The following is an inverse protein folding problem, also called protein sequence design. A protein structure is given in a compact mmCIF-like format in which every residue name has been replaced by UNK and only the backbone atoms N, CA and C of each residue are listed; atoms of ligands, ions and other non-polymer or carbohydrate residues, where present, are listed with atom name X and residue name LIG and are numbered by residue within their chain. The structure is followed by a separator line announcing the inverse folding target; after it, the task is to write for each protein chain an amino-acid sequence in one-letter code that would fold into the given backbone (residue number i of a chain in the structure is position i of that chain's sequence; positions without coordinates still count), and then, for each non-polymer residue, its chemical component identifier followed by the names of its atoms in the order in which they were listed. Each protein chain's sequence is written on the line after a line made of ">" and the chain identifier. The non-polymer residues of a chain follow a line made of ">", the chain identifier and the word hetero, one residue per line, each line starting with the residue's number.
data_IF_681816891292
#
_entry.id   IF_681816891292
#
_cell.length_a   1.000
_cell.length_b   1.000
_cell.length_c   1.000
_cell.angle_alpha   90.00
_cell.angle_beta   90.00
_cell.angle_gamma   90.00
#
_symmetry.space_group_name_H-M   'P 1'
#
loop_
_entity.id
_entity.type
_entity.pdbx_description
1 polymer ?
#
# COMPACT_ATOMS: atom_id res chain seq x y z
N UNK A 1 6.33 8.92 -22.15
CA UNK A 1 4.40 9.75 -22.41
C UNK A 1 4.50 9.71 -20.72
N UNK A 2 3.99 10.52 -19.81
CA UNK A 2 3.59 10.43 -18.37
C UNK A 2 2.66 9.58 -18.01
N UNK A 3 3.42 8.42 -17.22
CA UNK A 3 2.33 7.44 -16.35
C UNK A 3 1.12 8.36 -15.98
N UNK A 4 -0.25 7.94 -15.55
CA UNK A 4 -1.44 8.53 -14.30
C UNK A 4 -1.55 7.37 -13.80
N UNK A 5 -1.81 7.41 -12.46
CA UNK A 5 -1.78 6.47 -11.22
C UNK A 5 -3.41 7.01 -10.52
N UNK A 6 -4.90 6.63 -11.18
CA UNK A 6 -5.50 6.82 -10.27
C UNK A 6 -5.81 6.67 -8.74
N UNK A 7 -5.55 7.28 -7.86
CA UNK A 7 -5.36 7.20 -6.39
C UNK A 7 -6.01 8.10 -5.79
N UNK A 8 -6.15 7.94 -4.04
CA UNK A 8 -5.94 9.00 -3.62
C UNK A 8 -5.14 8.57 -1.83
N UNK A 9 -5.42 9.54 -1.22
CA UNK A 9 -4.24 9.45 -0.03
C UNK A 9 -4.43 8.78 1.22
N UNK A 10 -5.19 8.17 1.28
CA UNK A 10 -6.13 7.42 2.37
C UNK A 10 -6.07 5.85 1.65
N UNK A 11 -5.41 5.38 0.40
CA UNK A 11 -5.03 4.19 -0.03
C UNK A 11 -4.16 3.52 0.05
N UNK A 12 -3.95 2.77 0.94
CA UNK A 12 -2.26 1.94 1.31
C UNK A 12 -1.99 1.28 0.16
N UNK A 13 -3.27 1.11 -0.36
CA UNK A 13 -3.19 -0.07 -1.83
C UNK A 13 -2.36 0.94 -2.72
N UNK A 14 -3.03 2.18 -3.10
CA UNK A 14 -2.40 3.15 -4.09
C UNK A 14 -1.33 4.06 -3.33
N UNK A 15 -0.99 3.69 -2.53
CA UNK A 15 0.64 4.26 -1.67
C UNK A 15 1.47 3.01 -2.51
N UNK A 16 1.36 1.65 -2.42
CA UNK A 16 2.18 0.81 -2.76
C UNK A 16 2.82 0.99 -4.13
N UNK A 17 1.68 1.17 -4.83
CA UNK A 17 1.98 1.52 -6.60
C UNK A 17 2.56 3.00 -6.75
N UNK A 18 2.05 4.26 -5.87
CA UNK A 18 2.91 5.59 -5.96
C UNK A 18 4.03 5.31 -5.69
N UNK A 19 4.53 4.65 -4.33
CA UNK A 19 5.64 4.55 -3.91
C UNK A 19 6.66 3.85 -4.86
N UNK A 20 6.45 3.07 -5.53
CA UNK A 20 7.14 2.06 -6.45
C UNK A 20 7.49 3.24 -7.46
N UNK A 21 6.73 3.81 -8.07
CA UNK A 21 6.91 4.76 -9.19
C UNK A 21 7.75 5.80 -9.07
N UNK A 22 7.87 6.58 -7.60
CA UNK A 22 8.34 7.67 -7.54
C UNK A 22 9.95 6.98 -7.06
N UNK A 23 9.83 6.12 -6.40
CA UNK A 23 11.48 5.27 -5.79
C UNK A 23 11.82 4.76 -6.93
N UNK A 24 11.44 4.80 -8.10
CA UNK A 24 12.09 3.69 -8.96
C UNK A 24 12.45 5.07 -10.01
N UNK A 25 11.61 5.79 -9.87
CA UNK A 25 12.28 7.82 -10.52
C UNK A 25 11.14 6.95 -12.42
N UNK A 26 10.22 6.94 -11.83
CA UNK A 26 9.29 6.63 -13.15
C UNK A 26 8.74 8.06 -12.98
N UNK A 27 8.27 8.39 -14.42
CA UNK A 27 7.28 9.68 -15.36
C UNK A 27 5.98 9.46 -15.38
N UNK A 28 5.06 10.20 -14.07
CA UNK A 28 3.86 9.47 -13.42
C UNK A 28 3.39 11.18 -12.48
N UNK A 29 2.06 10.42 -12.73
CA UNK A 29 1.19 11.75 -11.94
C UNK A 29 0.16 11.19 -11.51
N UNK A 30 -0.39 11.79 -10.67
CA UNK A 30 -1.12 11.27 -9.52
C UNK A 30 -2.68 11.67 -10.17
N UNK A 31 -3.93 11.31 -10.35
CA UNK A 31 -5.09 11.26 -11.04
C UNK A 31 -5.81 11.42 -9.56
N UNK A 32 -6.70 12.18 -8.90
CA UNK A 32 -7.27 12.11 -7.59
C UNK A 32 -9.06 11.28 -8.08
N UNK A 33 -8.95 10.02 -6.81
CA UNK A 33 -9.84 9.69 -7.08
C UNK A 33 -11.22 10.38 -5.68
N UNK A 34 -12.27 10.45 -6.21
CA UNK A 34 -12.79 10.94 -5.00
C UNK A 34 -13.88 9.87 -4.31
N UNK A 35 -13.50 9.06 -3.45
CA UNK A 35 -13.77 7.36 -3.01
C UNK A 35 -14.52 7.63 -2.07
N UNK A 36 -14.60 8.45 -1.25
CA UNK A 36 -15.87 9.08 0.07
C UNK A 36 -16.91 9.33 -0.81
N UNK A 37 -16.94 10.14 -1.86
CA UNK A 37 -18.06 10.40 -2.90
C UNK A 37 -18.81 9.11 -3.45
N UNK A 38 -18.31 8.01 -3.73
CA UNK A 38 -18.68 7.27 -4.63
C UNK A 38 -18.19 6.72 -5.80
N UNK A 39 -17.33 7.57 -6.61
CA UNK A 39 -16.57 7.93 -7.76
C UNK A 39 -16.17 6.55 -8.41
N UNK A 40 -15.75 5.46 -7.57
CA UNK A 40 -15.24 4.35 -8.13
C UNK A 40 -16.25 3.66 -8.33
N UNK A 41 -17.34 3.64 -8.31
CA UNK A 41 -18.85 2.71 -8.44
C UNK A 41 -19.79 4.04 -9.57
N UNK A 42 -19.44 4.51 -9.94
CA UNK A 42 -19.53 4.97 -11.36
C UNK A 42 -19.37 4.41 -12.50
N UNK A 43 -20.06 4.54 -13.66
CA UNK A 43 -20.07 3.64 -15.05
C UNK A 43 -18.55 4.31 -15.55
N UNK A 44 -18.33 5.72 -15.48
CA UNK A 44 -16.47 5.84 -16.01
C UNK A 44 -15.75 4.76 -15.37
N UNK A 45 -15.87 5.14 -13.68
CA UNK A 45 -14.78 4.39 -13.34
C UNK A 45 -14.66 3.07 -13.27
N UNK A 46 -15.97 2.20 -13.21
CA UNK A 46 -16.75 0.63 -13.39
C UNK A 46 -15.43 0.48 -15.00
N UNK A 47 -15.91 1.21 -16.22
CA UNK A 47 -15.09 1.28 -17.43
C UNK A 47 -14.22 0.93 -17.31
N UNK A 48 -13.04 1.89 -16.44
CA UNK A 48 -11.71 2.01 -16.48
C UNK A 48 -11.34 0.20 -15.46
N UNK A 49 -11.58 0.55 -14.54
CA UNK A 49 -11.46 -0.89 -13.82
C UNK A 49 -12.99 -1.92 -13.02
N UNK A 50 -13.13 -2.60 -13.88
CA UNK A 50 -14.32 -3.37 -13.60
C UNK A 50 -14.82 -3.40 -11.61
N UNK A 51 -13.68 -3.69 -11.20
CA UNK A 51 -13.07 -4.18 -9.68
C UNK A 51 -14.06 -2.77 -8.53
N UNK A 52 -13.82 -1.54 -9.88
CA UNK A 52 -14.18 -0.27 -8.84
C UNK A 52 -13.31 -0.33 -7.83
N UNK A 53 -11.92 -0.79 -8.10
CA UNK A 53 -11.09 0.02 -6.98
C UNK A 53 -9.80 0.44 -7.49
N UNK A 54 -9.01 1.10 -6.65
CA UNK A 54 -8.38 2.12 -6.27
C UNK A 54 -6.85 1.33 -6.01
N UNK A 55 -5.64 1.10 -6.45
CA UNK A 55 -4.98 1.94 -7.90
C UNK A 55 -5.05 1.31 -9.21
N UNK A 56 -5.20 2.62 -10.02
CA UNK A 56 -6.07 2.26 -11.42
C UNK A 56 -4.38 3.15 -12.10
N UNK A 57 -3.48 2.61 -12.77
CA UNK A 57 -2.64 2.90 -13.70
C UNK A 57 -2.82 2.96 -15.24
N UNK A 58 -2.29 4.18 -15.97
CA UNK A 58 -2.17 3.77 -17.56
C UNK A 58 -0.84 4.88 -17.95
N UNK A 59 -0.68 4.05 -19.06
CA UNK A 59 0.38 4.61 -19.82
C UNK A 59 0.48 4.50 -21.35
N UNK A 60 -0.63 5.16 -22.21
CA UNK A 60 -0.88 4.73 -23.20
C UNK A 60 -2.05 4.33 -23.39
N UNK A 61 -1.64 2.97 -24.10
CA UNK A 61 -3.07 1.92 -24.64
C UNK A 61 -3.03 0.91 -23.27
N UNK A 62 -1.61 0.97 -22.51
CA UNK A 62 -1.70 -0.19 -21.02
C UNK A 62 -3.02 -0.15 -20.17
N UNK A 63 -3.54 -0.59 -19.73
CA UNK A 63 -3.96 -0.05 -18.07
C UNK A 63 -3.76 -1.29 -17.30
N UNK A 64 -3.33 -1.14 -16.11
CA UNK A 64 -3.27 -1.87 -14.91
C UNK A 64 -3.84 -1.45 -14.07
N UNK A 65 -4.25 -2.92 -12.91
CA UNK A 65 -5.22 -2.85 -12.04
C UNK A 65 -4.28 -3.90 -10.79
N UNK A 66 -4.84 -3.36 -9.82
CA UNK A 66 -4.21 -4.35 -8.86
C UNK A 66 -2.61 -3.89 -8.26
N UNK A 67 -2.59 -2.96 -7.13
CA UNK A 67 -1.16 -2.66 -6.54
C UNK A 67 0.03 -3.48 -7.14
N UNK A 68 0.02 -4.97 -6.77
CA UNK A 68 1.00 -5.80 -7.17
C UNK A 68 1.70 -6.04 -8.15
N UNK A 69 0.38 -5.85 -9.15
CA UNK A 69 0.65 -6.07 -10.91
C UNK A 69 1.41 -4.43 -11.58
N UNK A 70 0.72 -3.59 -10.68
CA UNK A 70 1.42 -2.49 -11.06
C UNK A 70 2.85 -2.36 -10.23
N UNK A 71 3.05 -2.32 -9.40
CA UNK A 71 4.49 -3.05 -8.77
C UNK A 71 5.86 -3.73 -9.48
N UNK A 72 4.97 -5.31 -10.47
CA UNK A 72 5.83 -5.69 -10.89
C UNK A 72 6.32 -5.27 -11.97
N UNK A 73 4.91 -4.54 -13.19
CA UNK A 73 5.64 -3.85 -13.98
C UNK A 73 6.39 -2.57 -13.87
N UNK A 74 6.26 -1.99 -13.23
CA UNK A 74 6.79 -0.98 -12.75
C UNK A 74 8.77 -1.46 -12.35
N UNK A 75 8.50 -2.44 -11.67
CA UNK A 75 10.09 -3.02 -11.06
C UNK A 75 10.28 -3.47 -12.81
N UNK A 76 9.82 -4.48 -13.13
CA UNK A 76 10.34 -4.85 -14.71
C UNK A 76 10.77 -4.05 -15.81
N UNK A 77 9.97 -2.93 -16.17
CA UNK A 77 10.43 -1.90 -17.27
C UNK A 77 11.21 -1.06 -16.56
N UNK A 78 11.76 -0.25 -15.56
CA UNK A 78 13.09 -0.04 -14.93
C UNK A 78 14.20 -0.41 -14.78
N UNK A 79 13.95 -2.00 -14.14
CA UNK A 79 14.89 -3.21 -13.53
C UNK A 79 15.40 -2.89 -12.18
N UNK A 80 14.48 -1.89 -11.29
CA UNK A 80 14.68 -1.42 -9.92
C UNK A 80 13.98 -2.05 -8.93
N UNK A 81 14.44 -2.50 -7.77
CA UNK A 81 13.76 -3.45 -7.03
C UNK A 81 13.14 -4.97 -6.99
N UNK A 82 13.89 -5.30 -8.33
CA UNK A 82 12.94 -6.94 -8.83
C UNK A 82 13.63 -7.90 -7.77
N UNK A 83 14.90 -7.46 -7.10
CA UNK A 83 15.22 -8.73 -6.16
C UNK A 83 15.80 -9.89 -7.37
N UNK A 84 17.02 -10.65 -6.08
CA UNK A 84 17.56 -11.70 -6.49
C UNK A 84 17.20 -13.04 -7.13
N UNK A 85 16.12 -13.62 -5.93
CA UNK A 85 14.85 -14.61 -5.89
C UNK A 85 13.29 -14.07 -6.49
N UNK A 86 12.76 -14.20 -7.35
CA UNK A 86 11.56 -13.31 -8.14
C UNK A 86 10.52 -14.11 -7.02
N UNK A 87 10.99 -15.46 -6.64
CA UNK A 87 9.90 -16.71 -6.04
C UNK A 87 9.63 -15.95 -4.72
N UNK A 88 10.63 -15.19 -3.96
CA UNK A 88 11.09 -14.85 -2.31
C UNK A 88 9.95 -13.50 -2.34
N UNK A 89 10.18 -12.62 -3.19
CA UNK A 89 9.49 -11.65 -3.83
C UNK A 89 7.95 -11.49 -3.86
N UNK A 90 7.93 -12.57 -4.67
CA UNK A 90 6.54 -12.77 -4.55
C UNK A 90 5.49 -13.48 -3.71
N UNK A 91 6.38 -14.26 -2.92
CA UNK A 91 5.75 -14.85 -1.81
C UNK A 91 5.55 -13.90 -0.59
N UNK A 92 6.33 -12.82 -0.46
CA UNK A 92 5.77 -11.47 0.66
C UNK A 92 5.20 -10.51 0.14
N UNK A 93 4.80 -10.19 -1.40
CA UNK A 93 3.87 -9.52 -2.05
C UNK A 93 2.46 -10.66 -2.01
N UNK A 94 2.53 -11.23 -1.59
CA UNK A 94 1.18 -12.69 -1.72
C UNK A 94 0.87 -12.68 -0.43
N UNK A 95 1.95 -12.45 0.64
CA UNK A 95 1.89 -12.42 1.83
C UNK A 95 1.08 -11.46 2.54
N UNK A 96 1.44 -9.92 2.14
CA UNK A 96 1.04 -8.92 2.41
C UNK A 96 -0.60 -8.73 1.70
N UNK A 97 -0.60 -9.23 0.47
CA UNK A 97 -2.21 -8.72 0.04
C UNK A 97 -3.18 -9.49 0.54
N UNK A 98 -2.57 -10.73 0.88
CA UNK A 98 -3.59 -11.80 2.09
C UNK A 98 -3.57 -11.43 3.53
N UNK A 99 -2.85 -11.03 4.11
CA UNK A 99 -2.80 -11.35 5.40
C UNK A 99 -2.20 -9.91 5.96
N UNK A 100 -1.78 -8.57 5.30
CA UNK A 100 -1.33 -7.58 6.03
C UNK A 100 -2.28 -6.69 5.40
N UNK A 101 -2.75 -5.99 4.18
CA UNK A 101 -3.63 -5.10 3.29
C UNK A 101 -4.73 -5.48 3.30
N UNK A 102 -5.14 -6.88 3.18
CA UNK A 102 -6.23 -7.53 2.66
C UNK A 102 -7.11 -7.43 4.22
N UNK A 103 -6.47 -6.94 5.45
CA UNK A 103 -7.20 -6.77 6.71
C UNK A 103 -6.77 -5.35 7.04
N UNK A 104 -5.62 -4.67 7.29
CA UNK A 104 -5.51 -3.49 7.42
C UNK A 104 -6.38 -2.85 7.02
N UNK A 105 -6.81 -2.58 5.05
CA UNK A 105 -7.58 -1.87 4.75
C UNK A 105 -8.71 -1.52 5.53
N UNK A 106 -9.28 -3.09 5.21
CA UNK A 106 -11.00 -3.31 6.24
C UNK A 106 -10.76 -2.39 7.54
N UNK A 107 -9.95 -2.93 8.24
CA UNK A 107 -9.40 -2.74 9.71
C UNK A 107 -9.57 -0.92 9.65
N UNK A 108 -8.68 -0.30 9.03
CA UNK A 108 -8.66 1.36 9.21
C UNK A 108 -9.69 1.89 8.69
N UNK A 109 -10.35 1.61 7.41
CA UNK A 109 -11.88 1.98 6.96
C UNK A 109 -12.81 1.53 8.59
N UNK A 110 -13.00 0.54 8.64
CA UNK A 110 -13.78 0.61 9.95
C UNK A 110 -13.45 1.16 11.09
N UNK A 111 -12.50 1.58 11.12
CA UNK A 111 -12.63 2.16 12.81
C UNK A 111 -12.21 3.71 12.19
N UNK A 112 -12.03 4.54 11.20
CA UNK A 112 -11.64 5.58 11.03
C UNK A 112 -12.57 6.79 9.98
N UNK A 113 -13.08 5.78 9.28
CA UNK A 113 -14.02 6.71 8.44
C UNK A 113 -15.70 6.22 8.24
N UNK A 114 -15.90 5.22 9.17
CA UNK A 114 -17.27 5.34 9.45
C UNK A 114 -17.68 6.02 11.04
N UNK A 115 -18.69 6.42 10.88
CA UNK A 115 -19.28 6.90 11.95
C UNK A 115 -19.25 5.90 13.42
N UNK A 116 -18.60 6.85 14.85
CA UNK A 116 -18.68 5.90 15.78
C UNK A 116 -19.88 4.63 15.73
N UNK A 117 -20.86 4.60 16.10
CA UNK A 117 -22.26 4.54 16.28
C UNK A 117 -22.49 2.95 15.12
N UNK A 118 -21.61 3.15 13.80
CA UNK A 118 -22.16 2.15 12.83
C UNK A 118 -20.44 0.96 13.03
N UNK A 119 -19.54 1.27 14.05
CA UNK A 119 -18.56 0.70 13.96
C UNK A 119 -18.81 -0.37 14.42
N UNK A 120 -18.37 -2.07 13.71
CA UNK A 120 -18.66 -2.89 14.30
C UNK A 120 -17.64 -3.57 14.66
N UNK A 121 -17.74 -3.69 16.37
CA UNK A 121 -16.85 -3.80 17.15
C UNK A 121 -16.01 -5.49 16.85
N UNK A 122 -16.82 -6.43 17.00
CA UNK A 122 -16.90 -7.64 16.67
C UNK A 122 -15.51 -8.06 14.96
N UNK A 123 -16.17 -7.17 14.38
CA UNK A 123 -15.32 -7.26 13.26
C UNK A 123 -13.99 -6.42 12.65
N UNK A 124 -13.96 -5.31 13.66
CA UNK A 124 -12.26 -4.94 14.15
C UNK A 124 -11.52 -5.74 14.75
N UNK A 125 -12.16 -6.26 16.17
CA UNK A 125 -11.14 -7.02 16.61
C UNK A 125 -10.68 -8.13 16.47
N UNK A 126 -11.58 -8.98 15.50
CA UNK A 126 -11.37 -9.94 14.07
C UNK A 126 -9.99 -9.70 13.52
N UNK A 127 -10.01 -8.57 13.30
CA UNK A 127 -9.20 -7.91 12.20
C UNK A 127 -8.11 -7.16 12.65
N UNK A 128 -7.80 -6.88 13.99
CA UNK A 128 -6.53 -6.43 14.67
C UNK A 128 -6.32 -8.05 15.17
N UNK A 129 -7.19 -9.00 15.47
CA UNK A 129 -6.17 -10.01 15.44
C UNK A 129 -5.55 -10.83 15.09
N UNK A 130 -5.94 -10.83 13.15
CA UNK A 130 -5.18 -11.32 12.19
C UNK A 130 -4.04 -10.82 12.35
N UNK A 131 -4.01 -8.74 12.42
CA UNK A 131 -3.15 -8.31 12.16
C UNK A 131 -2.38 -8.79 12.99
N UNK A 132 -2.52 -8.72 14.54
CA UNK A 132 -1.24 -8.89 15.13
C UNK A 132 -0.43 -10.29 14.98
N UNK A 133 -1.43 -11.24 14.22
CA UNK A 133 -0.31 -12.41 13.93
C UNK A 133 0.22 -12.57 12.77
N UNK A 134 0.13 -11.42 11.82
CA UNK A 134 0.83 -11.34 10.41
C UNK A 134 1.89 -10.49 11.06
N UNK A 135 1.83 -9.22 11.62
CA UNK A 135 2.74 -8.48 12.60
C UNK A 135 4.29 -9.79 13.04
N UNK A 136 3.70 -10.53 13.71
CA UNK A 136 4.66 -11.66 14.45
C UNK A 136 5.42 -12.33 13.05
N UNK A 137 4.93 -12.44 12.49
CA UNK A 137 5.35 -13.50 11.22
C UNK A 137 6.53 -12.32 10.74
N UNK A 138 6.23 -10.93 10.42
CA UNK A 138 6.91 -10.29 9.82
C UNK A 138 7.64 -9.73 10.69
N UNK A 139 7.72 -9.52 11.95
CA UNK A 139 8.87 -8.86 13.29
C UNK A 139 9.65 -9.61 12.99
N UNK A 140 9.83 -11.09 13.82
CA UNK A 140 10.20 -12.10 13.08
C UNK A 140 11.39 -12.90 12.32
N UNK A 141 10.77 -12.47 11.42
CA UNK A 141 11.37 -12.50 9.89
C UNK A 141 12.43 -11.53 9.88
N UNK A 142 11.94 -10.68 10.16
CA UNK A 142 13.14 -9.11 10.38
C UNK A 142 13.82 -9.33 10.94
N UNK A 143 14.39 -10.81 11.72
CA UNK A 143 15.42 -10.29 12.50
C UNK A 143 16.56 -11.03 12.03
N UNK A 144 17.74 -10.03 11.88
CA UNK A 144 18.77 -10.38 11.28
C UNK A 144 19.11 -9.65 9.91
N UNK A 145 18.05 -9.36 9.51
CA UNK A 145 17.14 -8.64 8.15
C UNK A 145 17.17 -6.99 8.22
N UNK A 146 17.75 -6.74 7.02
CA UNK A 146 17.22 -5.15 6.78
C UNK A 146 16.15 -5.07 6.01
N UNK A 147 15.91 -6.14 4.61
CA UNK A 147 14.94 -5.96 3.91
C UNK A 147 13.86 -7.17 4.27
N UNK A 148 12.88 -7.81 3.37
CA UNK A 148 11.85 -8.82 3.72
C UNK A 148 12.25 -10.05 2.36
N UNK A 149 12.73 -9.19 1.47
CA UNK A 149 13.19 -10.45 0.01
C UNK A 149 14.34 -11.00 -0.27
N UNK A 150 15.37 -9.39 0.05
CA UNK A 150 16.81 -9.76 -0.91
C UNK A 150 17.46 -9.27 0.41
N UNK A 151 18.65 -8.65 0.52
CA UNK A 151 19.39 -7.65 1.04
C UNK A 151 19.78 -6.03 0.86
N UNK A 152 18.81 -5.84 -0.65
CA UNK A 152 18.32 -4.85 -0.69
C UNK A 152 16.86 -4.70 -1.33
N UNK A 153 16.57 -3.46 -0.83
CA UNK A 153 15.04 -3.25 -1.06
C UNK A 153 14.25 -3.49 -2.35
N UNK A 154 13.10 -4.14 -2.22
CA UNK A 154 12.24 -5.07 -3.29
C UNK A 154 10.75 -4.24 -3.18
N UNK A 155 10.16 -4.77 -4.19
CA UNK A 155 8.57 -4.34 -3.97
C UNK A 155 8.05 -5.26 -3.18
N UNK A 156 8.56 -6.23 -2.54
CA UNK A 156 7.66 -6.91 -1.73
C UNK A 156 7.97 -6.31 -0.60
N UNK A 157 9.26 -5.25 0.22
CA UNK A 157 9.07 -3.91 1.09
C UNK A 157 7.98 -3.10 0.48
N UNK A 158 7.99 -2.71 -0.17
CA UNK A 158 6.80 -1.48 -0.81
C UNK A 158 5.26 -1.90 -0.67
N UNK A 159 5.13 -3.34 -0.76
CA UNK A 159 3.91 -3.83 -0.63
C UNK A 159 3.76 -4.04 1.11
N UNK A 160 4.70 -4.69 1.35
CA UNK A 160 4.32 -4.86 2.97
C UNK A 160 4.10 -3.66 3.80
N UNK A 161 4.71 -2.67 3.71
CA UNK A 161 4.93 -1.38 4.19
C UNK A 161 3.45 -0.54 4.02
N UNK A 162 2.67 -0.70 2.65
CA UNK A 162 1.33 -0.31 2.36
C UNK A 162 0.58 0.85 3.28
N UNK A 163 0.37 0.36 4.46
CA UNK A 163 -0.59 0.58 5.48
C UNK A 163 0.00 1.50 6.40
N UNK A 164 1.41 1.14 6.44
CA UNK A 164 1.80 1.09 7.86
C UNK A 164 2.94 2.74 8.64
N UNK A 165 2.69 3.43 7.13
CA UNK A 165 3.25 4.54 7.60
C UNK A 165 1.91 5.72 8.33
N UNK A 166 0.28 5.19 7.94
CA UNK A 166 -0.67 5.97 8.38
C UNK A 166 -0.91 6.30 9.70
N UNK A 167 -1.12 7.91 10.33
CA UNK A 167 -0.88 7.70 11.17
C UNK A 167 -2.57 7.78 12.02
N UNK A 168 -3.15 7.31 11.20
CA UNK A 168 -4.73 6.89 12.29
C UNK A 168 -4.95 5.40 12.29
N UNK A 169 -5.25 4.82 13.76
CA UNK A 169 -5.15 4.20 14.53
C UNK A 169 -5.79 2.96 13.48
N UNK A 170 -5.17 1.79 13.36
CA UNK A 170 -6.09 0.43 12.59
C UNK A 170 -4.74 -0.80 13.80
N UNK A 171 -4.42 -0.62 14.91
CA UNK A 171 -3.94 -1.83 15.31
C UNK A 171 -2.63 -1.96 15.04
N UNK A 172 -2.26 -1.05 14.93
CA UNK A 172 -0.52 -0.79 13.87
C UNK A 172 0.21 0.07 15.26
N UNK A 173 1.14 -0.68 16.15
CA UNK A 173 2.14 0.69 16.91
C UNK A 173 3.49 0.29 16.78
N UNK A 174 4.10 1.01 16.58
CA UNK A 174 5.60 0.72 16.32
C UNK A 174 6.00 0.40 17.15
N UNK A 175 5.79 1.05 18.20
CA UNK A 175 6.32 0.97 19.88
C UNK A 175 6.55 -0.94 20.02
N UNK A 176 5.20 -2.03 19.50
CA UNK A 176 4.71 -2.87 19.92
C UNK A 176 6.28 -3.79 18.94
N UNK A 177 6.90 -3.37 18.10
CA UNK A 177 6.95 -4.24 16.58
C UNK A 177 8.81 -3.37 16.17
N UNK A 178 9.64 -3.66 17.26
CA UNK A 178 11.12 -2.41 16.88
C UNK A 178 11.76 -2.56 15.53
N UNK A 179 11.50 -4.36 15.33
CA UNK A 179 12.38 -4.36 14.18
C UNK A 179 11.64 -4.40 12.76
N UNK A 180 9.99 -3.76 12.91
CA UNK A 180 9.32 -3.68 11.92
C UNK A 180 9.25 -1.98 12.05
N UNK A 181 9.29 -1.28 13.14
CA UNK A 181 9.59 0.48 12.71
C UNK A 181 10.83 0.69 12.51
N UNK A 182 11.87 -0.28 12.69
CA UNK A 182 13.64 0.30 12.34
C UNK A 182 13.57 -0.32 10.65
N UNK A 183 12.83 -1.14 10.15
CA UNK A 183 12.39 -1.31 8.57
C UNK A 183 12.18 -0.51 8.04
N UNK A 184 10.91 0.33 8.51
CA UNK A 184 9.99 1.04 8.54
C UNK A 184 10.85 2.82 8.07
N UNK A 185 11.91 2.79 8.89
CA UNK A 185 12.97 4.06 9.09
C UNK A 185 13.75 3.58 8.07
N UNK A 186 14.64 2.69 7.45
CA UNK A 186 14.89 2.07 6.41
C UNK A 186 14.26 2.64 5.10
N UNK A 187 13.16 2.21 5.04
CA UNK A 187 12.25 2.63 3.59
C UNK A 187 11.86 4.22 3.41
N UNK A 188 12.08 4.86 4.94
CA UNK A 188 11.76 6.27 4.89
C UNK A 188 12.96 6.88 4.42
N UNK A 189 13.96 6.22 4.80
CA UNK A 189 15.59 6.77 4.03
C UNK A 189 15.89 6.60 2.88
N UNK A 190 14.87 5.82 1.95
CA UNK A 190 15.84 6.03 0.80
C UNK A 190 15.35 7.24 0.12
N UNK A 191 15.82 7.59 -0.71
CA UNK A 191 15.64 8.78 -1.57
C UNK A 191 14.40 8.85 -2.18
N UNK A 192 14.04 10.08 -2.13
CA UNK A 192 12.65 10.27 -2.85
C UNK A 192 11.91 9.57 -2.50
N UNK A 193 11.64 8.83 -1.10
CA UNK A 193 10.69 8.41 0.09
C UNK A 193 9.74 10.07 0.03
N UNK A 194 8.46 9.57 0.00
CA UNK A 194 7.47 10.56 0.32
C UNK A 194 6.28 9.75 1.60
N UNK A 195 5.64 10.68 2.66
CA UNK A 195 4.81 9.87 3.03
C UNK A 195 3.49 9.46 2.04
N UNK A 196 2.37 8.70 2.47
CA UNK A 196 1.41 8.74 1.64
C UNK A 196 0.81 9.69 1.74
N UNK A 197 0.68 10.41 2.38
CA UNK A 197 -0.31 12.40 2.23
C UNK A 197 0.43 12.91 1.56
N UNK A 198 1.86 13.07 1.14
CA UNK A 198 2.57 14.06 0.54
C UNK A 198 3.19 13.17 -0.75
N UNK A 199 2.68 11.98 -0.98
CA UNK A 199 2.83 11.46 -2.35
C UNK A 199 1.72 11.65 -3.32
N UNK A 200 0.48 11.37 -2.46
CA UNK A 200 -0.80 10.86 -3.07
C UNK A 200 -1.63 12.00 -2.90
N UNK A 201 -2.33 12.92 -3.86
CA UNK A 201 -3.97 13.51 -3.26
C UNK A 201 -4.41 13.42 -2.45
N UNK A 202 -5.24 14.31 -1.88
CA UNK A 202 -6.38 14.08 -0.86
C UNK A 202 -6.05 13.79 0.36
N UNK A 203 -6.58 13.72 1.57
CA UNK A 203 -5.54 13.58 3.37
C UNK A 203 -6.63 13.60 4.25
N UNK A 204 -7.08 13.33 5.38
CA UNK A 204 -7.90 13.29 6.12
C UNK A 204 -8.48 15.01 6.36
N UNK A 205 -7.97 15.93 6.53
CA UNK A 205 -8.15 17.56 6.42
C UNK A 205 -9.23 17.51 4.93
N UNK A 206 -9.07 16.73 3.92
CA UNK A 206 -10.27 17.06 2.94
C UNK A 206 -11.99 16.67 2.63
N UNK A 207 -11.98 16.09 3.99
CA UNK A 207 -13.28 15.21 4.62
C UNK A 207 -14.18 15.91 5.73
N UNK A 208 -13.83 17.17 6.03
CA UNK A 208 -14.11 17.96 6.91
C UNK A 208 -15.48 18.84 6.61
#
# INVERSE_FOLDING_TARGET
>A
MTAKLWCFGESGNAYKAALTLELAGYDWEPVQVAFFSGETRGPDFIGLNEMGEVPVFREGDLTLTQSAVIQLHVAERTGKFLGRDRNEVLRWMFFDNHRLSGQAGPARFLMNFLPAEKRPAGAIDYLQGRLRASYKVLERHLEGRDWVADAEPTIADFACCGYLFYPEPFGFDRADWPRMGAWLDRIAALPGWKHPYDLMPGSPADRA
#
